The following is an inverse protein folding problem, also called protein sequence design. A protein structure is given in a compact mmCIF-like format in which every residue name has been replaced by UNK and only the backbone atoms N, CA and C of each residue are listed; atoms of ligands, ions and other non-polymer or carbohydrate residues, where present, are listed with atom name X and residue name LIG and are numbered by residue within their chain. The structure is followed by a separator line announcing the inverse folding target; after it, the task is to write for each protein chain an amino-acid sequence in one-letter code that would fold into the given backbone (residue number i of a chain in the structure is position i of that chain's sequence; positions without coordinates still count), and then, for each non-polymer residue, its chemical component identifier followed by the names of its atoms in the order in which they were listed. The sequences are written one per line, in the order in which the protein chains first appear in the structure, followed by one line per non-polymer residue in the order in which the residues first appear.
data_IF_904959633841
#
_entry.id   IF_904959633841
#
_cell.length_a   1.000
_cell.length_b   1.000
_cell.length_c   1.000
_cell.angle_alpha   90.00
_cell.angle_beta   90.00
_cell.angle_gamma   90.00
#
_symmetry.space_group_name_H-M   'P 1'
#
loop_
_entity.id
_entity.type
_entity.pdbx_description
1 polymer ?
#
# COMPACT_ATOMS: atom_id res chain seq x y z
N UNK A 1 0.00 3.61 -14.87
CA UNK A 1 -0.86 2.83 -14.65
C UNK A 1 -1.24 2.18 -13.21
N UNK A 2 -1.85 2.20 -12.47
CA UNK A 2 -2.20 1.43 -11.41
C UNK A 2 -2.67 0.33 -11.80
N UNK A 3 -2.73 -1.00 -11.27
CA UNK A 3 -3.53 -2.54 -12.35
C UNK A 3 -4.40 -2.53 -11.40
N UNK A 4 -3.60 -2.88 -9.55
CA UNK A 4 -4.05 -3.37 -8.52
C UNK A 4 -3.07 -3.22 -7.25
N UNK A 5 -3.94 -2.70 -6.04
CA UNK A 5 -2.70 -3.01 -4.74
C UNK A 5 -2.75 -4.23 -4.19
N UNK A 6 -1.90 -4.73 -3.46
CA UNK A 6 -1.79 -5.90 -3.09
C UNK A 6 -1.80 -5.69 -1.42
N UNK A 7 -1.35 -4.67 -1.15
CA UNK A 7 -1.53 -4.56 0.16
C UNK A 7 -2.18 -3.38 0.30
N UNK A 8 -2.90 -3.37 1.04
CA UNK A 8 -4.24 -2.04 1.59
C UNK A 8 -3.40 -1.53 2.99
N UNK A 9 -2.42 -1.93 3.30
CA UNK A 9 -1.19 -1.19 4.13
C UNK A 9 0.06 -1.24 4.02
N UNK A 10 0.66 0.02 4.03
CA UNK A 10 2.44 -0.36 3.31
C UNK A 10 3.15 -0.98 4.38
N UNK A 11 4.03 -1.97 4.45
CA UNK A 11 5.03 -2.58 5.33
C UNK A 11 5.70 -1.81 5.44
N UNK A 12 6.25 -0.49 5.33
CA UNK A 12 6.99 0.51 5.68
C UNK A 12 7.13 0.85 7.47
N UNK A 13 8.64 0.46 8.13
CA UNK A 13 8.41 1.22 9.43
C UNK A 13 10.20 1.59 9.37
N UNK A 14 9.80 2.77 10.74
CA UNK A 14 11.70 2.97 10.76
C UNK A 14 11.80 2.17 12.41
N UNK A 15 13.21 1.42 12.04
CA UNK A 15 13.48 0.83 13.04
C UNK A 15 14.50 1.50 13.66
N UNK A 16 14.46 1.62 15.39
CA UNK A 16 15.29 2.64 15.68
C UNK A 16 16.00 1.71 16.72
N UNK A 17 17.40 2.01 17.40
CA UNK A 17 18.05 1.52 18.77
C UNK A 17 17.82 1.79 19.39
N UNK A 18 16.82 0.76 20.54
CA UNK A 18 16.16 1.47 22.12
C UNK A 18 17.13 1.97 22.91
N UNK A 19 18.68 1.64 23.18
CA UNK A 19 20.23 2.36 23.61
C UNK A 19 19.78 3.63 22.82
N UNK A 20 19.55 3.54 21.88
CA UNK A 20 20.12 4.97 21.50
C UNK A 20 19.71 6.17 21.82
N UNK A 21 18.60 6.41 22.97
CA UNK A 21 18.10 7.58 23.45
C UNK A 21 17.11 8.10 22.61
N UNK A 22 16.80 7.60 21.91
CA UNK A 22 15.66 7.66 20.98
C UNK A 22 14.56 6.81 21.87
N UNK A 23 13.14 7.83 22.09
CA UNK A 23 12.19 7.81 22.25
C UNK A 23 10.75 7.97 21.71
N UNK A 24 10.70 9.18 20.66
CA UNK A 24 9.76 9.27 19.99
C UNK A 24 10.47 9.49 18.43
N UNK A 25 10.08 9.80 17.60
CA UNK A 25 10.04 10.08 16.18
C UNK A 25 11.05 11.74 15.98
N UNK A 26 10.41 12.25 17.11
CA UNK A 26 11.29 13.52 16.84
C UNK A 26 12.96 13.34 17.64
N UNK A 27 12.86 12.54 18.55
CA UNK A 27 14.36 12.30 18.65
C UNK A 27 15.33 11.59 17.30
N UNK A 28 14.47 11.43 16.40
CA UNK A 28 15.29 11.26 15.14
C UNK A 28 16.35 12.33 14.82
N UNK A 29 16.14 13.66 14.81
CA UNK A 29 17.10 14.69 14.68
C UNK A 29 18.03 14.76 14.90
N UNK A 30 19.60 14.69 14.01
CA UNK A 30 20.71 14.64 14.57
C UNK A 30 21.37 13.10 14.27
N UNK A 31 20.50 12.26 14.31
CA UNK A 31 20.66 10.72 14.55
C UNK A 31 21.13 10.24 12.77
N UNK A 32 21.66 9.02 12.75
CA UNK A 32 22.17 8.41 11.69
C UNK A 32 20.72 7.54 10.84
N UNK A 33 19.96 7.94 9.73
CA UNK A 33 19.07 7.37 9.26
C UNK A 33 19.50 6.36 8.12
N UNK A 34 19.75 5.04 8.17
CA UNK A 34 20.24 4.20 7.00
C UNK A 34 18.36 4.44 6.28
N UNK A 35 18.39 4.41 5.31
CA UNK A 35 17.38 4.66 4.04
C UNK A 35 17.55 4.05 2.82
N UNK A 36 16.11 3.27 2.18
CA UNK A 36 16.35 2.34 1.57
C UNK A 36 15.71 3.36 -0.15
N UNK A 37 16.40 3.19 -0.76
CA UNK A 37 15.75 3.78 -2.71
C UNK A 37 13.77 3.47 -2.45
N UNK A 38 13.48 4.94 -2.59
CA UNK A 38 12.21 5.03 -2.78
C UNK A 38 11.16 4.87 -1.85
N UNK A 39 11.87 5.44 -0.57
CA UNK A 39 11.19 5.67 0.51
C UNK A 39 10.43 6.77 0.55
N UNK A 40 9.53 7.17 -0.21
CA UNK A 40 9.02 8.41 -0.28
C UNK A 40 8.11 8.73 0.94
N UNK A 41 7.59 7.57 1.06
CA UNK A 41 6.49 7.76 2.10
C UNK A 41 7.10 7.57 3.34
N UNK A 42 8.29 7.53 4.16
CA UNK A 42 9.12 7.62 5.39
C UNK A 42 9.32 9.17 5.15
N UNK A 43 9.50 9.76 3.91
CA UNK A 43 10.36 10.95 4.21
C UNK A 43 8.37 11.87 4.07
N UNK A 44 7.75 11.66 3.62
CA UNK A 44 6.22 12.07 4.12
C UNK A 44 5.87 12.58 5.75
N UNK A 45 6.18 11.34 5.62
CA UNK A 45 5.98 10.79 7.39
C UNK A 45 6.90 11.78 8.58
N UNK A 46 8.01 11.56 8.32
CA UNK A 46 8.98 12.56 9.07
C UNK A 46 8.15 14.15 8.55
N UNK A 47 8.44 14.75 7.39
CA UNK A 47 7.90 15.58 7.60
C UNK A 47 6.50 16.40 7.99
N UNK A 48 5.50 14.98 7.91
CA UNK A 48 4.37 15.17 8.98
C UNK A 48 4.62 15.66 10.41
N UNK A 49 5.68 15.15 10.67
CA UNK A 49 6.17 15.04 12.10
C UNK A 49 6.75 16.24 12.50
N UNK A 50 7.21 17.19 11.51
CA UNK A 50 8.06 18.19 11.85
C UNK A 50 9.44 18.13 11.34
N UNK A 51 10.08 16.85 11.09
CA UNK A 51 11.33 16.86 11.09
C UNK A 51 11.62 16.40 9.20
N UNK A 52 12.16 17.77 9.19
CA UNK A 52 12.90 17.70 7.47
C UNK A 52 14.50 17.13 7.41
N UNK A 53 14.34 16.28 5.90
CA UNK A 53 15.33 16.18 5.43
C UNK A 53 17.09 16.40 6.26
N UNK A 54 16.81 17.98 6.19
CA UNK A 54 18.14 18.48 6.50
C UNK A 54 18.82 18.53 7.83
N UNK A 55 17.32 17.84 8.93
CA UNK A 55 18.17 17.27 10.17
C UNK A 55 18.36 16.69 10.96
N UNK A 56 18.36 15.31 9.71
CA UNK A 56 18.62 14.05 9.69
C UNK A 56 20.19 13.56 9.07
N UNK A 57 20.58 12.43 9.69
CA UNK A 57 22.20 12.52 8.97
C UNK A 57 22.01 10.99 8.01
N UNK A 58 21.02 11.21 7.29
CA UNK A 58 20.80 10.05 6.08
C UNK A 58 22.03 8.91 5.25
N UNK A 59 21.70 8.10 5.48
CA UNK A 59 23.06 7.18 4.38
C UNK A 59 22.25 5.88 3.82
N UNK A 60 22.47 5.63 2.90
CA UNK A 60 22.04 4.61 1.97
C UNK A 60 21.90 3.31 2.48
N UNK A 61 21.14 2.46 2.26
CA UNK A 61 20.60 1.07 3.23
C UNK A 61 21.75 0.06 2.57
N UNK A 62 22.34 0.09 3.26
CA UNK A 62 23.06 -1.71 3.08
C UNK A 62 22.45 -2.62 2.53
N UNK A 63 21.18 -3.16 3.07
CA UNK A 63 20.34 -4.01 2.87
C UNK A 63 20.91 -5.15 4.18
N UNK A 64 21.80 -4.60 5.13
CA UNK A 64 22.14 -5.71 6.14
C UNK A 64 21.56 -5.13 7.36
N UNK A 65 20.71 -5.30 8.04
CA UNK A 65 20.15 -5.45 9.40
C UNK A 65 21.24 -5.50 10.32
N UNK A 66 22.31 -6.00 10.36
CA UNK A 66 23.29 -6.03 11.24
C UNK A 66 23.94 -4.46 11.50
N UNK A 67 23.72 -3.96 11.07
CA UNK A 67 23.96 -2.58 10.74
C UNK A 67 23.53 -1.44 11.88
N UNK A 68 22.11 -1.74 12.26
CA UNK A 68 21.64 -1.38 13.66
C UNK A 68 21.89 -2.01 14.72
N UNK A 69 22.22 -3.32 14.43
CA UNK A 69 22.33 -3.95 15.94
C UNK A 69 24.09 -3.72 16.30
N UNK A 70 25.02 -3.84 15.39
CA UNK A 70 26.59 -3.17 15.55
C UNK A 70 26.18 -1.72 15.78
N UNK A 71 25.25 -1.00 15.80
CA UNK A 71 25.34 0.45 16.02
C UNK A 71 25.98 1.58 14.70
N UNK A 72 25.95 0.89 13.59
CA UNK A 72 26.27 1.66 12.58
C UNK A 72 25.63 2.41 12.00
N UNK A 73 24.28 2.48 12.02
CA UNK A 73 23.61 3.34 12.07
C UNK A 73 22.44 3.21 13.31
N UNK A 74 21.58 4.59 13.38
CA UNK A 74 20.88 4.70 15.05
C UNK A 74 19.25 4.34 14.75
N UNK A 75 18.95 4.29 13.04
CA UNK A 75 17.30 3.91 12.45
C UNK A 75 17.94 3.60 11.12
N UNK A 76 16.78 2.31 10.87
CA UNK A 76 16.84 2.28 9.10
C UNK A 76 15.42 1.88 9.17
N UNK A 77 15.42 2.07 7.29
CA UNK A 77 13.55 1.69 7.14
C UNK A 77 13.92 0.39 7.05
N UNK A 78 12.61 -0.37 7.44
CA UNK A 78 12.21 -1.78 7.51
C UNK A 78 10.75 -1.92 6.83
N UNK A 79 10.67 -3.20 6.16
CA UNK A 79 9.39 -3.56 6.21
C UNK A 79 9.04 -4.47 7.73
N UNK A 80 7.50 -4.16 7.64
CA UNK A 80 6.87 -4.60 9.53
C UNK A 80 7.10 -6.36 8.90
N UNK A 81 6.91 -6.88 7.54
CA UNK A 81 6.97 -8.12 7.20
C UNK A 81 8.22 -8.98 7.24
N UNK A 82 9.18 -7.85 7.47
CA UNK A 82 10.86 -8.94 7.45
C UNK A 82 11.59 -9.01 8.15
N UNK A 83 11.96 -7.11 8.83
CA UNK A 83 13.17 -6.93 9.90
C UNK A 83 12.74 -7.57 10.91
N UNK A 84 11.70 -7.51 11.57
CA UNK A 84 11.55 -7.94 12.75
C UNK A 84 11.69 -9.00 13.49
N UNK A 85 11.60 -9.94 12.10
CA UNK A 85 11.88 -11.57 12.51
C UNK A 85 13.49 -11.33 12.81
N UNK A 86 13.82 -10.94 12.14
CA UNK A 86 15.58 -11.09 12.13
C UNK A 86 15.62 -10.33 13.99
N UNK A 87 15.38 -8.92 14.26
CA UNK A 87 15.67 -8.71 15.70
C UNK A 87 14.99 -9.31 16.93
N UNK A 88 14.09 -9.96 16.33
CA UNK A 88 13.34 -10.86 17.37
C UNK A 88 14.44 -12.16 17.80
N UNK A 89 14.94 -12.94 16.35
CA UNK A 89 15.85 -14.23 16.32
C UNK A 89 16.82 -13.85 17.08
N UNK A 90 17.64 -12.42 17.06
CA UNK A 90 19.14 -11.63 17.82
C UNK A 90 18.45 -11.18 19.06
N UNK A 91 17.71 -11.42 19.51
CA UNK A 91 17.02 -11.14 21.05
C UNK A 91 17.38 -9.43 21.26
N UNK A 92 17.51 -8.80 19.80
CA UNK A 92 17.70 -7.01 19.57
C UNK A 92 16.41 -6.50 20.16
N UNK A 93 16.98 -5.54 21.01
CA UNK A 93 15.18 -4.88 21.53
C UNK A 93 15.68 -3.15 20.33
N UNK A 94 14.56 -3.34 20.30
CA UNK A 94 14.48 -1.82 18.75
C UNK A 94 13.02 -1.29 19.65
N UNK A 95 12.82 0.01 18.64
CA UNK A 95 11.70 0.76 18.74
C UNK A 95 11.23 0.90 17.54
N UNK A 96 9.52 0.98 17.25
CA UNK A 96 9.15 0.98 15.83
C UNK A 96 8.45 2.35 15.28
N UNK A 97 8.82 3.20 14.45
CA UNK A 97 7.75 4.30 14.14
C UNK A 97 7.54 3.81 13.08
N UNK A 98 5.72 3.77 13.33
CA UNK A 98 5.07 3.75 11.44
C UNK A 98 4.31 4.92 11.59
N UNK A 99 4.60 5.32 9.72
CA UNK A 99 3.63 6.26 9.00
C UNK A 99 2.19 6.13 9.43
N UNK A 100 1.83 5.21 9.34
CA UNK A 100 0.38 4.70 9.66
C UNK A 100 -0.20 5.27 11.57
N UNK A 101 0.65 4.76 12.33
CA UNK A 101 0.25 5.22 13.23
C UNK A 101 0.30 6.82 13.31
N UNK A 102 0.51 7.59 12.18
CA UNK A 102 0.59 9.06 12.42
C UNK A 102 -0.47 9.18 11.13
N UNK A 103 -1.37 8.67 10.78
CA UNK A 103 -2.12 9.37 9.74
C UNK A 103 -1.55 8.70 8.36
N UNK A 104 -0.50 8.38 7.86
CA UNK A 104 0.02 8.52 6.74
C UNK A 104 -0.28 6.82 6.03
N UNK A 105 -1.40 6.03 5.80
CA UNK A 105 -1.80 5.35 5.84
C UNK A 105 -1.91 4.81 3.93
N UNK A 106 -0.67 4.88 3.66
CA UNK A 106 -0.48 4.67 2.20
C UNK A 106 -0.74 2.80 1.60
N UNK A 107 -0.88 2.51 0.47
CA UNK A 107 -1.11 1.52 -0.27
C UNK A 107 0.46 1.02 -0.30
N UNK A 108 0.79 -0.38 -0.23
CA UNK A 108 2.05 -0.80 0.04
C UNK A 108 2.21 -1.91 -1.44
N UNK A 109 2.78 -2.56 -1.77
CA UNK A 109 2.86 -3.31 -3.01
C UNK A 109 1.82 -3.17 -3.83
N UNK A 110 2.01 -2.78 -5.22
CA UNK A 110 1.22 -2.46 -5.88
C UNK A 110 1.58 -3.05 -7.42
N UNK A 111 0.26 -3.50 -8.36
CA UNK A 111 0.76 -3.94 -9.56
C UNK A 111 0.43 -2.70 -10.67
N UNK A 112 1.68 -2.41 -11.19
CA UNK A 112 1.51 -1.48 -12.30
C UNK A 112 1.87 -2.11 -13.75
N UNK A 113 1.42 -0.91 -14.73
CA UNK A 113 2.22 -0.90 -15.78
C UNK A 113 1.89 0.35 -17.08
N UNK A 114 3.00 0.42 -17.91
CA UNK A 114 2.89 1.65 -18.65
C UNK A 114 1.90 2.05 -19.11
N UNK A 115 1.18 2.99 -19.76
CA UNK A 115 0.32 3.65 -20.69
C UNK A 115 0.38 3.01 -22.15
N UNK A 116 1.19 2.61 -22.69
CA UNK A 116 1.54 2.20 -24.02
C UNK A 116 1.54 0.40 -23.77
N UNK A 117 2.12 -0.27 -22.65
CA UNK A 117 1.59 -1.14 -22.76
C UNK A 117 -0.09 -1.65 -22.15
N UNK A 118 -0.58 -1.01 -21.91
CA UNK A 118 -2.33 -0.75 -21.63
C UNK A 118 -2.59 -0.62 -23.08
N UNK A 119 -2.46 0.51 -23.95
CA UNK A 119 -3.01 0.40 -25.01
C UNK A 119 -2.61 -0.49 -26.42
N UNK A 120 -1.14 -0.67 -26.26
CA UNK A 120 -1.03 -1.52 -27.58
C UNK A 120 -1.72 -3.49 -27.02
N UNK A 121 -1.49 -3.92 -25.67
CA UNK A 121 -1.46 -5.23 -25.51
C UNK A 121 -2.95 -5.54 -24.08
N UNK A 122 -4.00 -4.76 -24.24
CA UNK A 122 -4.91 -4.16 -23.14
C UNK A 122 -5.18 -5.76 -22.66
N UNK A 123 -5.24 -6.73 -23.26
CA UNK A 123 -5.85 -8.32 -23.08
C UNK A 123 -4.43 -9.11 -22.21
N UNK A 124 -3.61 -8.96 -22.69
CA UNK A 124 -2.34 -9.09 -21.97
C UNK A 124 -1.89 -8.50 -20.50
N UNK A 125 -2.51 -7.69 -20.58
CA UNK A 125 -2.29 -6.61 -19.33
C UNK A 125 -3.62 -7.35 -18.41
N UNK A 126 -4.41 -7.73 -18.75
CA UNK A 126 -6.00 -8.01 -18.21
C UNK A 126 -5.15 -9.24 -17.73
N UNK A 127 -5.16 -10.13 -18.58
CA UNK A 127 -4.81 -11.92 -18.33
C UNK A 127 -3.92 -11.73 -17.10
N UNK A 128 -2.51 -11.01 -17.40
CA UNK A 128 -1.34 -10.48 -16.36
C UNK A 128 -1.78 -10.08 -14.81
N UNK A 129 -2.53 -9.66 -15.34
CA UNK A 129 -3.55 -8.76 -14.06
C UNK A 129 -3.93 -10.07 -12.91
N UNK A 130 -4.82 -10.56 -13.36
CA UNK A 130 -5.94 -11.31 -13.33
C UNK A 130 -5.37 -13.07 -12.86
N UNK A 131 -4.13 -13.19 -13.30
CA UNK A 131 -3.13 -14.14 -12.85
C UNK A 131 -2.63 -13.90 -11.72
N UNK A 132 -1.71 -12.95 -11.46
CA UNK A 132 -1.31 -12.34 -10.68
C UNK A 132 -2.27 -12.41 -9.25
N UNK A 133 -3.49 -11.97 -9.16
CA UNK A 133 -4.29 -11.38 -8.16
C UNK A 133 -4.68 -13.35 -7.75
N UNK A 134 -4.67 -13.73 -8.81
CA UNK A 134 -4.77 -15.58 -8.33
C UNK A 134 -3.98 -16.01 -7.79
N UNK A 135 -2.77 -15.72 -8.10
CA UNK A 135 -1.20 -16.17 -7.23
C UNK A 135 -1.66 -15.48 -6.17
N UNK A 136 -1.70 -14.51 -5.75
CA UNK A 136 -1.75 -13.47 -4.25
C UNK A 136 -2.56 -13.97 -3.46
N UNK A 137 -3.64 -14.33 -3.90
CA UNK A 137 -5.28 -15.18 -3.28
C UNK A 137 -5.06 -16.24 -2.73
N UNK A 138 -4.18 -17.10 -3.55
CA UNK A 138 -3.85 -18.49 -3.53
C UNK A 138 -2.75 -19.03 -2.49
N UNK A 139 -1.42 -18.06 -2.47
CA UNK A 139 -0.57 -17.62 -1.91
C UNK A 139 -1.08 -17.28 -0.17
N UNK A 140 -1.76 -16.75 -0.13
CA UNK A 140 -2.04 -16.48 1.09
C UNK A 140 -2.84 -17.45 1.97
N UNK A 141 -3.73 -18.33 0.65
CA UNK A 141 -4.54 -19.86 1.03
C UNK A 141 -3.81 -20.47 2.18
N UNK A 142 -2.48 -21.23 1.65
CA UNK A 142 -1.53 -22.05 1.28
C UNK A 142 -0.08 -21.54 1.60
N UNK A 143 -0.17 -20.96 3.04
CA UNK A 143 1.21 -20.69 3.29
C UNK A 143 2.32 -21.27 3.00
N UNK A 144 2.18 -22.74 4.05
CA UNK A 144 2.87 -23.59 4.23
C UNK A 144 3.78 -23.94 2.72
N UNK A 145 2.41 -24.58 1.85
CA UNK A 145 3.14 -24.77 0.94
C UNK A 145 3.91 -23.80 0.15
N UNK A 146 3.81 -22.68 -0.14
CA UNK A 146 4.33 -21.66 -0.71
C UNK A 146 5.60 -21.35 -0.03
N UNK A 147 6.22 -21.65 1.45
CA UNK A 147 7.53 -21.37 1.78
C UNK A 147 8.14 -22.67 1.80
N UNK A 148 7.68 -23.51 1.40
CA UNK A 148 8.48 -25.31 0.89
C UNK A 148 9.18 -24.90 -0.49
N UNK A 149 7.82 -24.23 -1.35
CA UNK A 149 7.84 -23.63 -2.83
C UNK A 149 9.22 -22.88 -2.96
N UNK A 150 9.02 -21.86 -2.30
CA UNK A 150 10.25 -20.91 -2.24
C UNK A 150 11.18 -21.93 -1.92
N UNK A 151 11.93 -22.53 -0.52
CA UNK A 151 13.11 -23.38 -0.18
C UNK A 151 13.56 -24.02 -1.17
N UNK A 152 12.34 -24.86 -2.26
CA UNK A 152 12.91 -26.02 -3.17
C UNK A 152 13.73 -25.27 -4.63
N UNK A 153 13.05 -23.98 -4.86
CA UNK A 153 13.29 -24.03 -6.27
C UNK A 153 13.81 -22.25 -6.12
N UNK A 154 13.48 -21.02 -5.41
CA UNK A 154 13.84 -20.13 -5.42
C UNK A 154 15.19 -19.29 -4.63
N UNK A 155 15.31 -19.94 -3.70
CA UNK A 155 16.96 -19.78 -2.75
C UNK A 155 16.58 -20.11 -1.38
N UNK A 156 17.33 -20.18 -0.82
CA UNK A 156 17.70 -20.33 0.64
C UNK A 156 18.40 -19.50 1.51
N UNK A 157 17.72 -17.95 1.51
CA UNK A 157 18.53 -16.84 1.78
C UNK A 157 17.78 -17.00 3.04
N UNK A 158 16.37 -17.34 3.25
CA UNK A 158 15.24 -17.23 5.00
C UNK A 158 15.05 -18.79 5.41
N UNK A 159 14.94 -18.72 6.57
CA UNK A 159 14.39 -20.20 6.86
C UNK A 159 12.84 -20.23 6.60
N UNK A 160 12.25 -21.42 6.56
CA UNK A 160 10.79 -21.91 6.56
C UNK A 160 10.26 -20.92 7.64
N UNK A 161 10.42 -20.96 8.56
CA UNK A 161 9.87 -20.18 9.74
C UNK A 161 9.96 -18.76 9.65
N UNK A 162 10.75 -17.98 8.74
CA UNK A 162 10.86 -16.18 8.45
C UNK A 162 9.86 -16.31 7.41
N UNK A 163 9.80 -17.34 6.59
CA UNK A 163 8.78 -17.11 5.31
C UNK A 163 7.34 -17.22 5.47
N UNK A 164 7.15 -18.38 6.68
CA UNK A 164 5.77 -18.28 7.40
C UNK A 164 5.47 -16.93 8.21
N UNK A 165 6.23 -16.31 9.07
CA UNK A 165 6.18 -15.21 9.41
C UNK A 165 6.04 -13.68 8.59
N UNK A 166 6.65 -14.17 7.47
CA UNK A 166 6.31 -12.99 6.38
C UNK A 166 5.14 -13.08 6.02
N UNK A 167 4.39 -14.53 5.64
CA UNK A 167 2.86 -14.60 4.94
C UNK A 167 2.06 -14.19 5.99
N UNK A 168 2.04 -14.45 7.26
CA UNK A 168 1.47 -14.16 8.51
C UNK A 168 1.71 -12.46 8.28
N UNK A 169 2.09 -11.75 8.31
CA UNK A 169 2.40 -10.31 8.12
C UNK A 169 1.99 -9.95 7.04
N UNK A 170 1.84 -10.21 5.91
CA UNK A 170 1.72 -9.96 4.90
C UNK A 170 -0.10 -9.95 4.90
N UNK A 171 -0.60 -11.17 5.61
CA UNK A 171 -2.10 -11.03 5.47
C UNK A 171 -2.25 -10.41 6.51
N UNK A 172 -2.01 -9.79 7.07
CA UNK A 172 -2.49 -8.47 7.99
C UNK A 172 -2.56 -6.95 7.40
N UNK A 173 -1.46 -6.87 6.10
CA UNK A 173 -1.51 -5.89 5.17
C UNK A 173 -2.50 -6.00 4.40
N UNK A 174 -2.98 -7.30 3.36
CA UNK A 174 -3.49 -7.62 2.45
C UNK A 174 -5.02 -7.39 2.72
N UNK A 175 -5.50 -7.59 3.98
CA UNK A 175 -6.46 -8.51 4.42
C UNK A 175 -7.95 -9.22 3.80
N UNK A 176 -7.23 -10.13 3.18
CA UNK A 176 -7.49 -11.02 1.95
C UNK A 176 -9.28 -11.20 2.98
N UNK A 177 -9.68 -11.06 4.02
CA UNK A 177 -10.72 -11.54 4.65
C UNK A 177 -11.93 -10.63 4.60
N UNK A 178 -11.53 -9.29 4.38
CA UNK A 178 -11.76 -8.04 4.11
C UNK A 178 -12.76 -7.38 3.08
N UNK A 179 -11.11 -7.36 2.46
CA UNK A 179 -10.96 -7.05 0.87
C UNK A 179 -10.38 -7.45 -0.32
N UNK A 180 -11.34 -7.48 -1.19
CA UNK A 180 -10.65 -8.38 -2.80
C UNK A 180 -9.20 -8.14 -2.56
N UNK A 181 -8.50 -8.84 -2.73
CA UNK A 181 -6.67 -8.98 -3.07
C UNK A 181 -6.91 -8.00 -4.89
N UNK A 182 -5.98 -7.24 -4.77
CA UNK A 182 -6.17 -6.22 -6.08
C UNK A 182 -6.90 -4.68 -5.99
N UNK A 183 -8.22 -4.97 -4.50
CA UNK A 183 -9.13 -3.88 -4.63
C UNK A 183 -8.06 -2.48 -4.56
N UNK A 184 -9.13 -1.63 -5.12
CA UNK A 184 -8.19 0.20 -5.57
C UNK A 184 -9.31 0.97 -5.55
N UNK A 185 -9.18 2.09 -3.89
CA UNK A 185 -10.20 2.90 -3.50
C UNK A 185 -9.52 4.00 -4.18
N UNK A 186 -10.28 4.83 -4.96
CA UNK A 186 -9.88 6.39 -5.90
C UNK A 186 -9.87 6.99 -4.53
N UNK A 187 -10.54 7.40 -3.57
CA UNK A 187 -10.67 7.84 -2.62
C UNK A 187 -9.54 8.11 -1.84
N UNK A 188 -9.09 6.79 -1.95
CA UNK A 188 -7.69 6.47 -0.83
C UNK A 188 -6.66 7.19 -1.66
N UNK A 189 -6.18 6.56 -3.29
CA UNK A 189 -5.49 7.00 -4.00
C UNK A 189 -5.04 8.51 -4.06
N UNK A 190 -6.75 9.29 -3.97
CA UNK A 190 -6.80 10.97 -3.71
C UNK A 190 -6.13 11.38 -2.78
N UNK A 191 -6.25 10.72 -1.46
CA UNK A 191 -6.04 11.08 0.06
C UNK A 191 -4.19 11.13 -0.42
N UNK A 192 -3.44 9.92 -0.74
CA UNK A 192 -1.78 9.35 -0.66
C UNK A 192 -1.48 11.08 -1.45
N UNK A 193 -1.97 11.09 -2.32
CA UNK A 193 -1.50 12.13 -3.69
C UNK A 193 -1.89 13.55 -2.48
N UNK A 194 -3.08 13.74 -2.28
CA UNK A 194 -3.07 14.69 -1.74
C UNK A 194 -1.85 15.39 -0.49
N UNK A 195 -1.79 13.91 0.41
CA UNK A 195 -1.00 14.10 1.43
C UNK A 195 0.45 14.47 0.63
N UNK A 196 0.47 13.97 -0.23
CA UNK A 196 2.20 14.08 -1.10
C UNK A 196 2.16 15.97 -1.53
N UNK A 197 1.22 16.23 -2.04
CA UNK A 197 1.09 17.33 -2.79
C UNK A 197 0.70 18.76 -1.46
N UNK A 198 0.43 18.48 -0.37
CA UNK A 198 0.33 19.02 1.21
C UNK A 198 1.43 19.19 1.77
N UNK A 199 2.75 17.84 1.57
CA UNK A 199 3.93 18.03 2.04
C UNK A 199 4.88 18.86 1.19
N UNK A 200 4.61 19.38 -0.37
CA UNK A 200 5.39 19.83 -1.23
C UNK A 200 6.43 18.35 -1.71
N UNK A 201 5.75 17.39 -2.01
CA UNK A 201 6.45 16.59 -2.66
C UNK A 201 5.98 16.33 -4.12
N UNK A 202 4.72 16.85 -4.45
CA UNK A 202 4.23 16.40 -5.71
C UNK A 202 3.52 17.80 -6.46
N UNK A 203 3.39 18.26 -7.33
CA UNK A 203 2.46 19.74 -7.75
C UNK A 203 0.59 18.98 -6.90
N UNK A 204 0.06 19.89 -6.69
CA UNK A 204 -1.37 19.76 -6.45
C UNK A 204 -2.33 19.88 -7.96
N UNK A 205 -1.77 19.74 -9.02
CA UNK A 205 -2.97 19.84 -10.43
C UNK A 205 -2.55 18.52 -10.59
N UNK A 206 -2.31 17.87 -9.99
CA UNK A 206 -2.68 16.35 -10.43
C UNK A 206 -3.52 15.44 -11.13
N UNK A 207 -3.87 14.82 -11.65
CA UNK A 207 -4.57 13.68 -12.38
C UNK A 207 -4.90 12.50 -12.35
N UNK A 208 -5.61 11.90 -11.38
CA UNK A 208 -6.02 10.47 -11.05
C UNK A 208 -6.44 9.61 -11.99
N UNK A 209 -7.67 10.32 -12.76
CA UNK A 209 -8.17 9.24 -13.65
C UNK A 209 -7.72 8.33 -14.73
N UNK A 210 -5.82 8.82 -15.48
CA UNK A 210 -5.80 7.93 -16.13
C UNK A 210 -4.78 7.17 -15.73
N UNK A 211 -4.60 7.49 -14.08
CA UNK A 211 -3.90 6.44 -12.96
C UNK A 211 -3.94 4.81 -12.50
N UNK A 212 -5.55 5.37 -12.45
CA UNK A 212 -6.16 3.96 -11.73
C UNK A 212 -6.74 3.49 -12.92
N UNK A 213 -6.21 2.14 -13.26
CA UNK A 213 -6.68 1.09 -14.12
C UNK A 213 -8.59 0.71 -13.42
N UNK A 214 -9.08 1.17 -14.53
CA UNK A 214 -10.84 0.46 -14.48
C UNK A 214 -10.59 -1.19 -15.37
N UNK A 215 -10.88 -1.49 -14.12
CA UNK A 215 -11.14 -3.36 -14.66
C UNK A 215 -12.52 -3.66 -15.28
N UNK A 216 -13.67 -2.79 -15.24
CA UNK A 216 -15.24 -3.24 -15.26
C UNK A 216 -15.12 -3.12 -16.87
N UNK A 217 -15.60 -4.32 -17.47
CA UNK A 217 -15.51 -4.12 -19.10
C UNK A 217 -16.20 -2.95 -19.73
N UNK A 218 -16.46 -2.83 -20.84
CA UNK A 218 -17.06 -1.40 -21.32
C UNK A 218 -18.46 -2.36 -21.49
N UNK A 219 -18.89 -3.38 -22.10
CA UNK A 219 -20.39 -3.82 -21.90
C UNK A 219 -21.20 -3.21 -20.24
N UNK A 220 -20.65 -3.33 -19.28
CA UNK A 220 -20.83 -3.46 -17.93
C UNK A 220 -21.14 -1.87 -17.02
N UNK A 221 -20.15 -1.15 -18.18
CA UNK A 221 -20.42 0.11 -17.84
C UNK A 221 -21.32 0.67 -18.34
N UNK A 222 -21.64 0.38 -19.67
CA UNK A 222 -23.21 0.85 -20.24
C UNK A 222 -23.98 0.08 -19.61
N UNK A 223 -24.28 -0.96 -19.31
CA UNK A 223 -25.48 -1.62 -18.44
C UNK A 223 -25.74 -0.99 -17.21
N UNK A 224 -24.90 -0.88 -16.34
CA UNK A 224 -25.19 -0.01 -15.22
C UNK A 224 -25.37 1.46 -15.32
N UNK A 225 -24.65 1.94 -16.50
CA UNK A 225 -25.27 3.46 -16.84
C UNK A 225 -26.91 3.39 -17.25
N UNK A 226 -27.20 2.61 -18.45
CA UNK A 226 -28.47 2.37 -18.86
C UNK A 226 -29.27 1.91 -17.74
N UNK A 227 -29.11 0.99 -16.28
CA UNK A 227 -29.82 0.71 -14.91
C UNK A 227 -30.30 1.96 -14.45
N UNK A 228 -28.74 2.86 -14.41
CA UNK A 228 -28.99 4.06 -13.71
C UNK A 228 -30.10 5.43 -14.15
N UNK A 229 -29.81 5.72 -15.57
CA UNK A 229 -30.39 6.26 -15.93
C UNK A 229 -32.37 6.15 -16.09
N UNK A 230 -32.35 4.50 -16.27
CA UNK A 230 -33.61 3.65 -16.48
C UNK A 230 -34.84 3.88 -14.87
N UNK A 231 -33.72 4.06 -13.96
CA UNK A 231 -34.47 3.83 -12.20
C UNK A 231 -34.38 5.52 -12.00
N UNK A 232 -33.76 6.33 -12.13
CA UNK A 232 -33.86 8.07 -12.41
C UNK A 232 -34.98 8.42 -13.25
N UNK A 233 -35.44 7.73 -14.31
CA UNK A 233 -36.89 7.71 -14.94
C UNK A 233 -38.03 7.16 -14.65
N UNK A 234 -37.82 6.31 -14.10
CA UNK A 234 -38.96 5.73 -12.87
C UNK A 234 -38.93 6.66 -11.82
N UNK A 235 -38.46 7.35 -10.80
CA UNK A 235 -38.44 8.13 -9.90
C UNK A 235 -39.27 9.59 -10.45
N UNK A 236 -39.41 9.97 -11.61
CA UNK A 236 -39.59 10.97 -11.86
C UNK A 236 -40.62 11.03 -12.50
N UNK A 237 -41.21 9.76 -13.28
CA UNK A 237 -42.13 9.73 -13.71
C UNK A 237 -43.54 9.40 -12.59
N UNK A 238 -43.20 8.58 -11.60
CA UNK A 238 -43.46 8.61 -9.82
C UNK A 238 -44.12 9.60 -9.28
N UNK A 239 -43.07 10.97 -9.29
CA UNK A 239 -42.94 12.13 -8.48
C UNK A 239 -44.01 12.49 -9.74
N UNK A 240 -43.84 12.81 -10.99
CA UNK A 240 -45.30 13.03 -11.72
C UNK A 240 -46.18 12.86 -11.46
N UNK A 241 -46.84 11.10 -11.35
CA UNK A 241 -48.33 10.98 -11.00
C UNK A 241 -48.34 10.78 -9.98
N UNK A 242 -47.56 11.25 -8.79
CA UNK A 242 -48.21 12.00 -7.12
C UNK A 242 -48.52 13.61 -7.05
N UNK A 243 -47.49 14.03 -7.86
CA UNK A 243 -48.45 15.38 -8.42
C UNK A 243 -49.25 15.48 -9.07
N UNK A 244 -49.67 14.96 -9.88
CA UNK A 244 -51.30 14.66 -10.70
C UNK A 244 -52.03 14.37 -9.61
N UNK A 245 -52.11 13.15 -8.61
CA UNK A 245 -52.93 12.64 -8.25
C UNK A 245 -53.09 13.67 -6.64
N UNK A 246 -52.13 14.35 -6.37
CA UNK A 246 -52.70 15.69 -5.38
C UNK A 246 -53.17 16.45 -6.03
N UNK A 247 -52.84 16.78 -7.17
CA UNK A 247 -53.61 18.13 -7.79
C UNK A 247 -55.28 17.56 -7.94
N UNK A 248 -55.39 16.51 -8.15
CA UNK A 248 -57.12 16.42 -8.52
C UNK A 248 -57.90 15.58 -7.05
N UNK A 249 -57.41 16.18 -6.00
CA UNK A 249 -57.95 15.60 -4.75
C UNK A 249 -58.24 17.08 -4.03
N UNK A 250 -57.98 18.05 -4.55
CA UNK A 250 -58.80 19.69 -4.13
C UNK A 250 -59.83 19.56 -5.32
#
# INVERSE_FOLDING_TARGET
VALAVIFQHSPFILAARRDGGIRSVHDLAGKRLMVEPHADEVFAYLRKEGLSEKQLSIQPHSFDHQDLIDGRTDVLTAYSTDEPYFFEQKKFAYLEFSPRAAGIDFYGDNLFTTDDQLRQRPELVRAFRDASLKGWAYAMQHPEEMADLILARYGKRKSREHLLYEAREMHNLLRPDLIEVGHMNPGRWRHIADTYADLEMMPRDFRLDPFIYDATPASDRRMTAAAAASSGLALVLAAIVAGFIGLTRK
#
